data_IF_509440134103
#
_entry.id   IF_509440134103
#
_cell.length_a   1.000
_cell.length_b   1.000
_cell.length_c   1.000
_cell.angle_alpha   90.00
_cell.angle_beta   90.00
_cell.angle_gamma   90.00
#
_symmetry.space_group_name_H-M   'P 1'
#
loop_
_entity.id
_entity.type
_entity.pdbx_description
1 polymer ?
#
# COMPACT_ATOMS: atom_id res chain seq x y z
N UNK A 1 -21.36 13.23 25.62
CA UNK A 1 -20.46 14.65 24.89
C UNK A 1 -19.01 14.29 24.38
N UNK A 2 -18.92 13.12 23.22
CA UNK A 2 -18.14 13.38 22.52
C UNK A 2 -17.82 13.31 21.39
N UNK A 3 -16.44 13.66 20.96
CA UNK A 3 -16.66 14.37 19.35
C UNK A 3 -15.97 15.74 19.37
N UNK A 4 -14.59 15.90 20.59
CA UNK A 4 -14.22 17.46 20.17
C UNK A 4 -13.55 17.73 19.12
N UNK A 5 -13.42 18.83 18.84
CA UNK A 5 -12.22 18.67 17.07
C UNK A 5 -11.54 19.57 18.04
N UNK A 6 -9.75 19.18 17.57
CA UNK A 6 -8.82 20.31 17.77
C UNK A 6 -8.69 21.56 17.02
N UNK A 7 -9.16 22.71 17.09
CA UNK A 7 -8.87 23.69 16.38
C UNK A 7 -7.49 24.01 15.58
N UNK A 8 -6.46 23.45 16.02
CA UNK A 8 -4.97 23.58 15.08
C UNK A 8 -4.55 22.32 14.67
N UNK A 9 -5.19 20.88 14.72
CA UNK A 9 -4.88 19.64 13.65
C UNK A 9 -6.38 19.38 13.36
N UNK A 10 -7.53 19.80 13.31
CA UNK A 10 -8.81 19.21 12.82
C UNK A 10 -9.50 17.72 13.22
N UNK A 11 -8.11 17.12 14.20
CA UNK A 11 -8.76 15.76 14.10
C UNK A 11 -9.60 15.98 14.99
N UNK A 12 -10.86 14.58 15.29
CA UNK A 12 -11.61 14.51 16.00
C UNK A 12 -11.67 13.49 17.03
N UNK A 13 -11.40 13.86 18.72
CA UNK A 13 -11.69 12.93 19.84
C UNK A 13 -12.69 12.70 20.65
N UNK A 14 -13.02 10.82 20.51
CA UNK A 14 -14.17 10.64 20.80
C UNK A 14 -13.39 9.51 22.28
N UNK A 15 -14.54 9.88 23.17
CA UNK A 15 -14.02 8.60 24.35
C UNK A 15 -14.75 7.46 24.10
N UNK A 16 -14.51 6.33 23.89
CA UNK A 16 -14.76 4.99 23.75
C UNK A 16 -15.19 4.31 24.96
N UNK A 17 -15.91 3.29 24.68
CA UNK A 17 -16.23 2.21 25.87
C UNK A 17 -14.62 1.79 26.51
N UNK A 18 -13.44 1.68 25.57
CA UNK A 18 -12.22 1.02 25.33
C UNK A 18 -11.26 1.84 25.81
N UNK A 19 -11.37 3.38 25.41
CA UNK A 19 -10.59 4.08 25.42
C UNK A 19 -10.60 5.45 24.72
N UNK A 20 -9.54 6.17 24.14
CA UNK A 20 -9.56 7.13 23.27
C UNK A 20 -9.60 6.91 21.66
N UNK A 21 -10.69 7.32 21.02
CA UNK A 21 -10.95 7.37 19.78
C UNK A 21 -10.27 8.28 18.88
N UNK A 22 -9.55 8.23 17.97
CA UNK A 22 -8.74 9.50 16.87
C UNK A 22 -9.70 9.01 15.84
N UNK A 23 -10.23 10.16 15.00
CA UNK A 23 -10.22 10.72 13.89
C UNK A 23 -10.00 11.78 12.89
N UNK A 24 -9.38 11.44 11.65
CA UNK A 24 -9.05 12.40 10.70
C UNK A 24 -9.82 13.50 10.45
N UNK A 25 -9.28 14.55 10.10
CA UNK A 25 -10.37 15.59 9.42
C UNK A 25 -11.12 15.24 8.36
N UNK A 26 -11.03 13.98 7.50
CA UNK A 26 -11.61 13.33 6.44
C UNK A 26 -12.36 12.60 7.07
N UNK A 27 -12.75 11.90 8.34
CA UNK A 27 -13.59 11.09 9.33
C UNK A 27 -13.00 9.81 8.94
N UNK A 28 -11.41 9.61 8.21
CA UNK A 28 -11.11 8.17 8.46
C UNK A 28 -10.59 7.93 10.42
N UNK A 29 -11.02 6.73 10.58
CA UNK A 29 -10.14 5.94 12.04
C UNK A 29 -8.65 6.71 11.98
N UNK A 30 -7.87 7.16 12.92
CA UNK A 30 -6.94 7.45 13.18
C UNK A 30 -6.32 5.99 13.31
N UNK A 31 -5.53 4.85 12.16
CA UNK A 31 -5.30 3.77 12.56
C UNK A 31 -3.85 4.17 13.31
N UNK A 32 -3.57 2.86 13.92
CA UNK A 32 -2.18 2.91 15.15
C UNK A 32 -1.22 2.70 13.70
N UNK A 33 0.32 3.67 14.00
CA UNK A 33 1.54 3.36 13.20
C UNK A 33 1.54 2.44 12.51
N UNK A 34 1.21 0.91 13.46
CA UNK A 34 1.43 -0.22 13.33
C UNK A 34 0.61 -1.34 12.06
N UNK A 35 -0.51 -1.03 12.03
CA UNK A 35 -1.36 -1.32 10.71
C UNK A 35 -1.45 -0.37 9.46
N UNK A 36 -0.77 0.96 9.35
CA UNK A 36 -0.49 1.51 8.14
C UNK A 36 1.18 0.80 7.34
N UNK A 37 2.16 0.14 8.79
CA UNK A 37 3.04 -0.32 8.25
C UNK A 37 2.92 -2.06 7.91
N UNK A 38 1.95 -2.36 8.52
CA UNK A 38 1.72 -4.02 7.96
C UNK A 38 1.68 -3.82 7.04
N UNK A 39 0.73 -2.58 6.73
CA UNK A 39 -0.32 -2.49 4.54
C UNK A 39 0.90 -2.06 3.53
N UNK A 40 1.88 -1.87 4.48
CA UNK A 40 3.18 -1.04 3.56
C UNK A 40 4.01 -1.95 3.15
N UNK A 41 4.37 -2.84 4.37
CA UNK A 41 5.06 -4.12 4.53
C UNK A 41 4.67 -5.00 3.01
N UNK A 42 3.40 -5.48 3.12
CA UNK A 42 2.32 -5.82 2.45
C UNK A 42 2.18 -6.00 1.18
N UNK A 43 2.54 -5.00 0.73
CA UNK A 43 2.35 -4.42 -0.66
C UNK A 43 3.88 -4.49 -1.34
N UNK A 44 4.76 -4.36 -0.70
CA UNK A 44 6.46 -3.81 -1.45
C UNK A 44 6.63 -5.71 -1.23
N UNK A 45 6.21 -6.54 -0.29
CA UNK A 45 6.22 -7.98 -0.53
C UNK A 45 5.86 -8.55 -1.69
N UNK A 46 4.71 -7.93 -2.05
CA UNK A 46 4.24 -8.39 -3.50
C UNK A 46 4.65 -7.95 -4.95
N UNK A 47 4.79 -6.73 -4.83
CA UNK A 47 6.03 -5.90 -6.00
C UNK A 47 7.39 -6.96 -6.12
N UNK A 48 7.91 -7.08 -5.02
CA UNK A 48 8.83 -7.78 -4.83
C UNK A 48 9.01 -9.11 -5.82
N UNK A 49 8.09 -10.00 -5.16
CA UNK A 49 7.79 -11.42 -6.11
C UNK A 49 7.24 -11.63 -7.27
N UNK A 50 6.65 -9.91 -7.74
CA UNK A 50 5.91 -10.26 -9.26
C UNK A 50 7.34 -9.92 -10.20
N UNK A 51 8.26 -8.59 -9.33
CA UNK A 51 9.54 -8.35 -10.27
C UNK A 51 10.61 -9.82 -10.01
N UNK A 52 10.27 -10.64 -8.96
CA UNK A 52 11.33 -11.63 -9.45
C UNK A 52 10.85 -12.97 -10.03
N UNK A 53 9.63 -12.73 -10.40
CA UNK A 53 8.69 -13.83 -11.81
C UNK A 53 8.94 -13.12 -12.95
N UNK A 54 8.96 -11.64 -13.13
CA UNK A 54 9.09 -11.39 -14.69
C UNK A 54 11.10 -11.28 -14.73
N UNK A 55 11.65 -11.62 -14.05
CA UNK A 55 13.21 -11.55 -14.27
C UNK A 55 13.30 -13.00 -14.59
N UNK A 56 12.56 -14.11 -13.83
CA UNK A 56 13.06 -15.14 -13.86
C UNK A 56 12.11 -15.86 -15.63
N UNK A 57 11.45 -15.15 -15.27
CA UNK A 57 10.33 -15.22 -17.08
C UNK A 57 11.63 -14.92 -17.93
N UNK A 58 12.44 -13.55 -18.07
CA UNK A 58 12.80 -13.13 -18.93
C UNK A 58 14.34 -13.39 -19.13
N UNK A 59 14.83 -14.20 -17.98
CA UNK A 59 15.80 -15.05 -18.21
C UNK A 59 15.31 -16.73 -18.82
N UNK A 60 14.72 -16.88 -18.78
CA UNK A 60 13.75 -18.19 -19.16
C UNK A 60 13.89 -18.28 -20.91
N UNK A 61 13.35 -16.64 -21.00
CA UNK A 61 12.89 -16.49 -22.59
C UNK A 61 14.16 -16.20 -23.41
N UNK A 62 15.03 -15.34 -22.68
CA UNK A 62 16.72 -14.74 -22.98
C UNK A 62 17.07 -16.53 -23.87
N UNK A 63 17.31 -17.19 -22.55
CA UNK A 63 18.09 -18.28 -23.03
C UNK A 63 17.06 -19.45 -23.47
N UNK A 64 16.36 -19.40 -24.23
CA UNK A 64 15.60 -19.51 -25.01
C UNK A 64 15.54 -18.81 -26.69
N UNK A 65 16.46 -17.97 -26.66
CA UNK A 65 17.03 -17.13 -27.51
C UNK A 65 15.97 -15.53 -28.13
N UNK A 66 14.31 -15.81 -27.53
CA UNK A 66 14.05 -14.88 -27.81
C UNK A 66 14.37 -13.55 -26.69
N UNK A 67 14.18 -12.25 -26.93
CA UNK A 67 14.08 -11.34 -26.39
C UNK A 67 12.92 -10.54 -25.82
N UNK A 68 12.61 -10.78 -24.39
CA UNK A 68 11.70 -10.10 -23.96
C UNK A 68 11.07 -8.76 -24.32
N UNK A 69 12.32 -7.97 -24.29
CA UNK A 69 12.58 -6.72 -24.13
C UNK A 69 12.77 -6.00 -25.53
N UNK A 70 12.77 -6.60 -26.52
CA UNK A 70 12.43 -6.21 -27.96
C UNK A 70 10.64 -6.36 -28.06
N UNK A 71 10.78 -5.23 -27.91
CA UNK A 71 8.88 -4.04 -28.25
C UNK A 71 8.42 -5.18 -29.15
N UNK A 72 7.08 -5.72 -27.93
CA UNK A 72 5.93 -6.23 -28.82
C UNK A 72 5.49 -5.47 -30.01
N UNK A 73 6.12 -5.69 -31.04
CA UNK A 73 5.45 -4.75 -32.41
C UNK A 73 4.34 -4.62 -32.40
N UNK A 74 3.50 -3.52 -32.21
CA UNK A 74 2.23 -3.59 -32.29
C UNK A 74 1.32 -3.74 -33.85
N UNK A 75 2.18 -4.08 -34.76
CA UNK A 75 1.89 -4.15 -36.61
C UNK A 75 2.01 -5.51 -36.26
N UNK A 76 1.72 -6.56 -36.72
CA UNK A 76 0.86 -7.79 -37.65
C UNK A 76 -0.47 -7.74 -37.66
#
# INVERSE_FOLDING_TARGET
MNGWRSPRLGIQFELAAEGLSLRYPDGRPFLEVWELFQAVEGERSRAEVETKRAERLAARLRALGIDPDKEADPGT
#
